data_IF_822880216202
#
_entry.id   IF_822880216202
#
_cell.length_a   1.000
_cell.length_b   1.000
_cell.length_c   1.000
_cell.angle_alpha   90.00
_cell.angle_beta   90.00
_cell.angle_gamma   90.00
#
_symmetry.space_group_name_H-M   'P 1'
#
loop_
_entity.id
_entity.type
_entity.pdbx_description
1 polymer ?
#
# COMPACT_ATOMS: atom_id res chain seq x y z
N UNK A 1 12.83 9.68 -11.84
CA UNK A 1 12.46 9.92 -10.77
C UNK A 1 11.72 9.27 -9.26
N UNK A 2 12.02 8.75 -8.51
CA UNK A 2 11.36 8.12 -7.58
C UNK A 2 10.45 8.99 -6.93
N UNK A 3 9.08 8.44 -6.83
CA UNK A 3 7.86 9.50 -6.40
C UNK A 3 8.19 8.72 -4.57
N UNK A 4 7.81 10.07 -3.91
CA UNK A 4 7.67 9.44 -2.64
C UNK A 4 6.48 8.66 -2.46
N UNK A 5 6.72 7.23 -1.60
CA UNK A 5 5.66 6.65 -1.18
C UNK A 5 5.21 6.82 0.20
N UNK A 6 3.98 7.78 0.06
CA UNK A 6 3.53 7.96 1.88
C UNK A 6 2.82 6.71 2.39
N UNK A 7 3.84 6.48 4.00
CA UNK A 7 3.39 5.80 4.68
C UNK A 7 2.97 6.37 5.97
N UNK A 8 2.22 5.58 6.68
CA UNK A 8 1.78 5.28 8.55
C UNK A 8 3.39 5.13 8.90
N UNK A 9 3.26 5.43 10.05
CA UNK A 9 4.34 4.70 10.69
C UNK A 9 4.44 3.29 10.83
N UNK A 10 3.04 2.77 11.22
CA UNK A 10 2.73 1.25 11.58
C UNK A 10 2.85 0.95 9.83
N UNK A 11 2.25 1.50 8.26
CA UNK A 11 2.20 0.38 6.97
C UNK A 11 4.11 0.47 6.89
N UNK A 12 4.97 1.45 7.34
CA UNK A 12 6.28 0.99 7.06
C UNK A 12 6.73 0.01 8.54
N UNK A 13 5.83 -0.24 10.01
CA UNK A 13 6.76 -1.43 10.48
C UNK A 13 5.95 -2.34 9.73
N UNK A 14 5.24 -2.74 8.87
CA UNK A 14 5.12 -3.94 8.23
C UNK A 14 5.36 -4.11 7.44
N UNK A 15 6.45 -3.11 6.81
CA UNK A 15 7.17 -3.33 5.58
C UNK A 15 8.42 -3.82 6.21
N UNK A 16 8.78 -3.09 6.52
CA UNK A 16 10.37 -3.77 7.80
C UNK A 16 10.16 -4.95 8.23
N UNK A 17 8.82 -5.30 9.15
CA UNK A 17 8.78 -6.69 9.68
C UNK A 17 8.69 -7.64 8.44
N UNK A 18 8.00 -7.66 7.16
CA UNK A 18 8.20 -8.46 6.05
C UNK A 18 9.56 -8.46 5.31
N UNK A 19 10.18 -7.43 5.21
CA UNK A 19 11.81 -7.71 4.67
C UNK A 19 12.71 -8.12 5.78
N UNK A 20 12.35 -8.25 7.10
CA UNK A 20 13.23 -9.03 8.15
C UNK A 20 12.82 -10.24 8.25
N UNK A 21 11.80 -10.89 7.81
CA UNK A 21 11.59 -12.14 7.71
C UNK A 21 11.83 -12.90 6.88
N UNK A 22 11.94 -12.03 5.70
CA UNK A 22 12.28 -12.72 4.39
C UNK A 22 13.45 -12.97 4.15
N UNK A 23 14.54 -11.89 4.84
CA UNK A 23 15.60 -11.91 4.97
C UNK A 23 16.46 -12.77 6.13
N UNK A 24 15.67 -13.22 6.84
CA UNK A 24 16.09 -14.06 8.12
C UNK A 24 15.50 -15.44 8.15
N UNK A 25 14.49 -15.20 7.85
CA UNK A 25 13.70 -17.02 7.50
C UNK A 25 13.71 -17.68 6.30
N UNK A 26 12.84 -16.42 5.14
CA UNK A 26 12.90 -17.40 3.95
C UNK A 26 14.12 -17.96 3.10
N UNK A 27 14.89 -16.62 3.26
CA UNK A 27 16.28 -16.86 2.68
C UNK A 27 16.88 -18.32 2.64
N UNK A 28 17.25 -18.66 4.22
CA UNK A 28 17.52 -19.62 4.69
C UNK A 28 16.78 -21.03 4.62
N UNK A 29 15.42 -20.83 4.36
CA UNK A 29 14.85 -22.19 3.83
C UNK A 29 14.83 -22.23 2.44
N UNK A 30 14.93 -21.15 1.84
CA UNK A 30 15.30 -21.52 0.24
C UNK A 30 16.49 -21.72 0.01
N UNK A 31 17.25 -21.40 0.32
CA UNK A 31 19.00 -22.27 0.67
C UNK A 31 19.13 -23.65 1.05
N UNK A 32 17.99 -23.81 1.94
CA UNK A 32 18.29 -25.35 2.57
C UNK A 32 17.51 -26.24 1.21
N UNK A 33 16.37 -25.54 0.77
CA UNK A 33 15.58 -26.19 -0.15
C UNK A 33 16.46 -26.58 -1.76
N UNK A 34 17.56 -25.64 -1.82
CA UNK A 34 18.75 -25.63 -3.47
C UNK A 34 20.04 -26.71 -2.66
N UNK A 35 20.06 -26.55 -1.46
CA UNK A 35 21.62 -27.45 -1.34
C UNK A 35 20.60 -28.82 -1.23
N UNK A 36 19.86 -29.52 -0.34
CA UNK A 36 18.40 -30.24 -0.43
C UNK A 36 18.83 -30.91 -2.64
N UNK A 37 18.09 -29.84 -2.77
CA UNK A 37 17.97 -30.65 -4.22
C UNK A 37 19.25 -31.11 -5.12
N UNK A 38 20.39 -30.26 -5.03
CA UNK A 38 21.85 -30.44 -5.15
C UNK A 38 21.91 -31.31 -4.87
N UNK A 39 21.96 -32.05 -3.71
CA UNK A 39 22.27 -33.46 -2.93
C UNK A 39 21.24 -34.90 -3.96
N UNK A 40 20.42 -34.32 -4.72
CA UNK A 40 19.69 -35.54 -5.25
C UNK A 40 20.30 -36.06 -6.89
N UNK A 41 21.33 -34.38 -7.46
CA UNK A 41 22.47 -35.71 -8.20
C UNK A 41 22.34 -34.35 -9.21
N UNK A 42 21.77 -35.40 -10.66
CA UNK A 42 21.43 -34.27 -11.88
C UNK A 42 20.74 -32.94 -12.03
N UNK A 43 20.94 -32.18 -11.83
CA UNK A 43 20.90 -30.92 -11.79
C UNK A 43 19.75 -30.89 -13.67
N UNK A 44 20.80 -31.04 -14.28
CA UNK A 44 19.81 -31.02 -15.65
C UNK A 44 18.42 -31.19 -15.32
N UNK A 45 17.96 -32.51 -14.93
CA UNK A 45 16.71 -33.09 -15.15
C UNK A 45 15.85 -33.36 -13.83
N UNK A 46 16.43 -32.31 -12.66
CA UNK A 46 15.68 -32.08 -11.37
C UNK A 46 15.11 -30.82 -11.09
N UNK A 47 13.52 -31.06 -11.07
CA UNK A 47 12.82 -30.30 -11.43
C UNK A 47 12.76 -30.09 -9.55
N UNK A 48 12.68 -30.38 -8.65
CA UNK A 48 13.05 -29.28 -7.37
C UNK A 48 14.37 -28.73 -6.89
N UNK A 49 15.17 -28.85 -7.95
CA UNK A 49 16.12 -27.67 -8.09
C UNK A 49 16.12 -26.21 -8.79
N UNK A 50 15.09 -26.70 -9.95
CA UNK A 50 14.74 -25.45 -10.51
C UNK A 50 13.40 -24.80 -9.76
N UNK A 51 12.57 -25.55 -9.17
CA UNK A 51 11.70 -24.93 -8.31
C UNK A 51 12.12 -24.06 -6.99
N UNK A 52 13.48 -25.19 -6.92
CA UNK A 52 13.89 -23.77 -5.88
C UNK A 52 14.55 -22.40 -6.28
N UNK A 53 15.34 -22.79 -7.16
CA UNK A 53 15.79 -21.58 -8.16
C UNK A 53 14.95 -20.45 -8.51
N UNK A 54 13.86 -21.07 -8.97
CA UNK A 54 12.59 -20.08 -9.14
C UNK A 54 11.81 -18.95 -7.92
N UNK A 55 11.87 -20.21 -6.47
CA UNK A 55 11.48 -19.74 -5.21
C UNK A 55 12.62 -18.74 -5.37
N UNK A 56 13.83 -18.98 -5.25
CA UNK A 56 14.73 -17.68 -4.93
C UNK A 56 14.87 -16.60 -5.42
N UNK A 57 14.32 -16.63 -6.86
CA UNK A 57 14.59 -15.49 -7.46
C UNK A 57 13.27 -14.82 -7.32
N UNK A 58 12.31 -15.36 -7.40
CA UNK A 58 10.93 -14.78 -6.46
C UNK A 58 11.00 -13.92 -5.21
N UNK A 59 11.76 -14.52 -4.05
CA UNK A 59 12.06 -13.73 -3.08
C UNK A 59 13.14 -13.02 -2.84
N UNK A 60 13.76 -12.97 -3.62
CA UNK A 60 14.85 -11.58 -4.02
C UNK A 60 14.36 -10.84 -4.93
N UNK A 61 13.19 -10.77 -5.70
CA UNK A 61 12.48 -9.85 -6.41
C UNK A 61 11.69 -8.70 -5.32
N UNK A 62 10.71 -9.83 -4.40
CA UNK A 62 9.99 -9.36 -3.19
C UNK A 62 11.04 -8.59 -2.26
N UNK A 63 11.97 -9.51 -1.76
CA UNK A 63 12.92 -8.70 -0.80
C UNK A 63 13.84 -7.26 -1.38
N UNK A 64 14.04 -6.98 -2.88
CA UNK A 64 14.74 -5.76 -3.43
C UNK A 64 13.38 -4.63 -3.61
N UNK A 65 11.98 -4.68 -4.08
CA UNK A 65 10.58 -4.35 -4.22
C UNK A 65 10.56 -3.32 -3.00
N UNK A 66 10.50 -4.52 -1.67
CA UNK A 66 10.61 -3.90 -0.52
C UNK A 66 11.80 -2.83 0.10
N UNK A 67 13.04 -2.90 -0.04
CA UNK A 67 13.97 -2.31 0.39
C UNK A 67 13.57 -0.80 -0.56
N UNK A 68 13.33 -1.13 -1.58
CA UNK A 68 13.07 0.26 -2.69
C UNK A 68 11.99 0.99 -2.07
N UNK A 69 10.40 0.25 -1.54
CA UNK A 69 9.57 0.85 -1.23
C UNK A 69 9.78 1.63 -0.30
N UNK A 70 10.81 0.84 1.02
CA UNK A 70 11.22 1.58 2.59
C UNK A 70 12.23 2.86 1.99
N UNK A 71 12.93 2.72 1.01
CA UNK A 71 13.85 3.61 0.47
C UNK A 71 13.30 4.92 0.21
N UNK A 72 12.16 5.13 -0.54
CA UNK A 72 11.54 5.58 -1.00
C UNK A 72 10.39 6.78 -0.16
N UNK A 73 10.29 6.10 1.08
CA UNK A 73 8.85 5.83 1.93
C UNK A 73 8.88 7.39 2.97
N UNK A 74 8.27 7.92 2.83
CA UNK A 74 7.79 9.17 4.00
C UNK A 74 6.95 8.72 4.86
N UNK A 75 7.31 8.82 5.95
CA UNK A 75 6.37 8.67 7.03
C UNK A 75 5.97 9.83 7.51
N UNK A 76 4.35 9.92 7.89
CA UNK A 76 3.81 10.63 8.07
C UNK A 76 3.30 11.05 9.29
N UNK A 77 3.92 11.72 10.47
CA UNK A 77 3.63 11.72 11.74
C UNK A 77 2.38 12.64 11.87
N UNK A 78 1.36 11.66 12.57
CA UNK A 78 -0.21 11.88 13.06
C UNK A 78 -0.38 13.26 14.12
N UNK A 79 0.92 13.38 14.74
CA UNK A 79 0.81 14.97 15.55
C UNK A 79 1.28 16.16 14.80
N UNK A 80 1.78 16.01 12.93
CA UNK A 80 1.74 17.19 11.99
C UNK A 80 0.72 17.20 11.31
N UNK A 81 -0.47 16.30 11.70
CA UNK A 81 -1.50 16.61 10.69
C UNK A 81 -2.63 17.67 11.38
N UNK A 82 -3.25 18.14 10.56
CA UNK A 82 -4.05 19.44 11.14
C UNK A 82 -5.30 18.74 10.40
N UNK A 83 -6.31 18.69 11.37
CA UNK A 83 -7.51 18.23 11.48
C UNK A 83 -8.06 19.18 10.66
N UNK A 84 -7.82 20.11 10.16
CA UNK A 84 -8.58 21.57 8.78
C UNK A 84 -8.69 20.64 7.76
N UNK A 85 -7.59 20.01 7.11
CA UNK A 85 -7.68 19.56 5.63
C UNK A 85 -7.61 18.25 5.86
N UNK A 86 -8.13 17.75 4.72
CA UNK A 86 -7.81 16.34 4.43
C UNK A 86 -6.29 15.98 3.94
N UNK A 87 -5.83 14.51 4.60
CA UNK A 87 -4.55 14.46 4.71
C UNK A 87 -4.65 12.57 4.71
N UNK A 88 -3.69 11.93 4.54
CA UNK A 88 -2.57 10.80 4.49
C UNK A 88 -3.58 10.14 6.21
N UNK A 89 -3.93 9.24 6.19
CA UNK A 89 -4.47 8.85 7.60
C UNK A 89 -5.88 9.24 8.44
N UNK A 90 -5.86 10.39 7.87
CA UNK A 90 -7.27 11.43 8.38
C UNK A 90 -8.74 10.02 8.14
N UNK A 91 -9.66 10.46 8.52
CA UNK A 91 -10.96 9.04 8.00
C UNK A 91 -11.87 10.46 7.73
N UNK A 92 -12.46 10.64 6.26
CA UNK A 92 -12.96 11.65 5.81
C UNK A 92 -14.61 10.58 5.01
N UNK A 93 -15.39 11.39 5.82
CA UNK A 93 -16.79 11.50 5.75
C UNK A 93 -17.34 12.41 4.75
N UNK A 94 -17.98 11.90 3.21
CA UNK A 94 -18.45 12.73 2.11
C UNK A 94 -19.51 12.43 1.24
N UNK A 95 -20.69 13.31 1.40
CA UNK A 95 -21.40 12.53 0.27
C UNK A 95 -21.57 12.91 -0.82
N UNK A 96 -22.02 11.80 -1.79
CA UNK A 96 -22.21 11.95 -3.60
C UNK A 96 -23.45 12.82 -4.12
N UNK A 97 -23.03 14.06 -4.44
CA UNK A 97 -24.26 14.74 -4.37
C UNK A 97 -25.36 14.10 -5.92
N UNK A 98 -25.05 13.40 -6.77
CA UNK A 98 -25.90 12.91 -7.30
C UNK A 98 -26.82 12.17 -6.77
N UNK A 99 -26.33 11.04 -5.91
CA UNK A 99 -26.93 10.33 -5.09
C UNK A 99 -27.41 10.54 -3.51
N UNK A 100 -26.91 11.19 -3.23
CA UNK A 100 -27.04 11.57 -2.08
C UNK A 100 -26.22 10.30 -0.74
N UNK A 101 -25.13 9.86 -1.33
CA UNK A 101 -24.90 8.56 -0.50
C UNK A 101 -23.71 8.78 0.27
N UNK A 102 -23.67 8.50 1.34
CA UNK A 102 -22.83 8.73 2.15
C UNK A 102 -21.94 7.83 2.71
N UNK A 103 -20.20 8.49 1.93
CA UNK A 103 -19.27 7.20 2.22
C UNK A 103 -17.98 7.47 3.15
N UNK A 104 -17.49 6.83 3.89
CA UNK A 104 -16.41 7.35 4.69
C UNK A 104 -15.22 6.07 4.26
N UNK A 105 -14.25 7.05 4.10
CA UNK A 105 -12.96 6.83 3.64
C UNK A 105 -11.36 7.29 4.68
N UNK A 106 -10.83 6.73 4.63
CA UNK A 106 -9.22 6.66 4.92
C UNK A 106 -8.36 7.01 4.14
N UNK A 107 -7.63 7.74 3.61
CA UNK A 107 -6.47 7.67 2.66
C UNK A 107 -5.50 7.41 3.46
N UNK A 108 -4.99 7.16 2.83
CA UNK A 108 -3.73 6.20 2.98
C UNK A 108 -2.50 5.88 1.53
N UNK A 109 -1.36 5.71 2.29
CA UNK A 109 -0.38 5.18 0.85
C UNK A 109 -0.75 3.98 0.03
N UNK A 110 -0.26 4.11 -1.14
CA UNK A 110 -0.93 3.15 -2.26
C UNK A 110 -0.55 1.54 -1.10
N UNK A 111 0.61 1.18 -0.61
CA UNK A 111 0.78 -0.07 -0.27
C UNK A 111 -0.21 -0.67 1.09
N UNK A 112 -0.92 0.25 1.48
CA UNK A 112 -1.85 -0.20 2.73
C UNK A 112 -3.04 0.05 2.23
N UNK A 113 -3.61 0.72 0.88
CA UNK A 113 -5.04 0.61 0.69
C UNK A 113 -5.69 -0.35 0.59
N UNK A 114 -6.72 -0.33 1.34
CA UNK A 114 -7.74 -1.93 0.92
C UNK A 114 -9.18 -1.65 0.72
N UNK A 115 -9.98 -1.61 -0.06
CA UNK A 115 -11.22 -0.96 -0.06
C UNK A 115 -12.69 -1.75 0.69
N UNK A 116 -11.96 -2.61 1.02
CA UNK A 116 -12.71 -3.74 1.83
C UNK A 116 -12.60 -3.76 3.18
N UNK A 117 -11.87 -2.84 3.81
CA UNK A 117 -11.81 -2.58 4.93
C UNK A 117 -12.84 -1.71 5.41
N UNK A 118 -13.08 -1.33 6.52
CA UNK A 118 -14.33 -0.54 7.19
C UNK A 118 -13.60 0.65 8.41
N UNK A 119 -12.89 1.35 8.35
CA UNK A 119 -13.83 2.06 6.81
C UNK A 119 -12.92 1.98 5.50
N UNK A 120 -13.31 1.86 4.26
CA UNK A 120 -12.87 1.62 3.26
C UNK A 120 -11.47 2.48 2.87
N UNK A 121 -10.19 1.73 2.80
CA UNK A 121 -8.55 2.05 2.56
C UNK A 121 -8.06 2.67 1.28
N UNK A 122 -8.39 4.02 0.80
CA UNK A 122 -8.29 4.84 -0.34
C UNK A 122 -6.66 5.24 -0.72
N UNK A 123 -6.00 5.15 -1.48
CA UNK A 123 -4.89 5.61 -1.92
C UNK A 123 -4.85 6.83 -2.52
N UNK A 124 -4.01 7.39 -1.76
CA UNK A 124 -3.77 8.76 -2.11
C UNK A 124 -3.19 9.08 -3.45
N UNK A 125 -3.01 7.86 -4.31
CA UNK A 125 -2.86 8.11 -6.12
C UNK A 125 -4.20 7.80 -6.56
N UNK A 126 -5.32 7.17 -6.01
CA UNK A 126 -6.45 7.26 -6.97
C UNK A 126 -6.93 8.40 -7.02
N UNK A 127 -7.94 8.11 -8.08
CA UNK A 127 -8.78 9.19 -8.23
C UNK A 127 -9.32 10.13 -7.21
N UNK A 128 -10.35 9.73 -6.78
CA UNK A 128 -10.86 10.19 -5.27
C UNK A 128 -9.87 10.29 -4.31
N UNK A 129 -8.84 9.77 -3.82
CA UNK A 129 -8.24 10.00 -2.91
C UNK A 129 -7.42 11.34 -3.43
N UNK A 130 -6.66 11.72 -4.70
CA UNK A 130 -5.78 12.42 -4.89
C UNK A 130 -6.88 14.26 -4.92
N UNK A 131 -8.09 13.70 -5.42
CA UNK A 131 -9.03 14.95 -5.61
C UNK A 131 -9.33 15.62 -3.80
N UNK A 132 -9.16 15.19 -3.30
CA UNK A 132 -9.78 14.88 -1.87
C UNK A 132 -8.52 15.52 -1.34
N UNK A 133 -7.61 15.69 -1.20
CA UNK A 133 -6.54 15.73 -0.59
C UNK A 133 -5.98 17.54 -0.21
N UNK A 134 -6.27 17.68 0.69
CA UNK A 134 -5.77 19.12 1.03
C UNK A 134 -7.62 20.16 0.88
N UNK A 135 -8.36 19.22 0.81
CA UNK A 135 -9.87 19.59 1.18
C UNK A 135 -10.07 20.06 2.18
N UNK A 136 -11.25 20.46 2.86
CA UNK A 136 -12.09 20.99 4.06
C UNK A 136 -13.31 20.68 4.13
N UNK A 137 -13.95 20.50 4.91
CA UNK A 137 -15.07 20.50 4.93
C UNK A 137 -16.14 21.37 4.44
N UNK A 138 -16.85 21.67 3.96
CA UNK A 138 -17.59 21.99 2.90
C UNK A 138 -17.44 22.37 1.56
N UNK A 139 -16.21 21.72 1.27
CA UNK A 139 -15.57 22.09 0.23
C UNK A 139 -16.39 20.58 -1.58
N UNK A 140 -16.59 20.84 -2.43
CA UNK A 140 -16.86 19.80 -3.16
C UNK A 140 -15.95 19.55 -4.07
N UNK A 141 -15.62 18.76 -4.58
CA UNK A 141 -14.78 17.92 -5.47
C UNK A 141 -15.23 17.27 -6.42
N UNK A 142 -14.97 17.22 -7.68
CA UNK A 142 -15.10 16.48 -9.17
C UNK A 142 -14.40 15.65 -9.40
N UNK A 143 -14.97 14.52 -9.00
CA UNK A 143 -14.13 13.29 -9.54
C UNK A 143 -14.25 12.68 -11.09
N UNK A 144 -13.39 12.92 -12.32
CA UNK A 144 -13.83 12.16 -13.58
C UNK A 144 -13.45 11.07 -13.78
N UNK A 145 -14.19 10.06 -13.79
CA UNK A 145 -14.36 8.42 -14.08
C UNK A 145 -14.61 7.94 -15.18
N UNK A 146 -14.16 7.08 -16.19
CA UNK A 146 -14.91 6.36 -17.25
C UNK A 146 -16.90 6.56 -16.87
N UNK A 147 -16.98 6.06 -15.69
CA UNK A 147 -18.61 6.04 -15.49
C UNK A 147 -18.92 7.34 -15.56
N UNK A 148 -18.38 8.47 -15.80
CA UNK A 148 -19.02 9.93 -15.93
C UNK A 148 -18.11 10.64 -14.81
N UNK A 149 -19.03 11.79 -14.11
CA UNK A 149 -18.07 12.93 -13.57
C UNK A 149 -19.48 12.94 -12.43
N UNK A 150 -18.81 12.90 -10.51
CA UNK A 150 -19.07 12.63 -9.74
C UNK A 150 -18.82 13.50 -8.95
N UNK A 151 -19.48 14.22 -8.23
CA UNK A 151 -19.51 15.63 -7.08
C UNK A 151 -19.50 14.64 -5.62
N UNK A 152 -18.12 15.04 -4.72
CA UNK A 152 -18.41 14.53 -3.86
C UNK A 152 -18.40 15.84 -2.20
N UNK A 153 -19.35 16.26 -1.81
CA UNK A 153 -19.12 17.07 -0.72
C UNK A 153 -18.41 16.31 0.61
N UNK A 154 -17.32 17.26 1.08
CA UNK A 154 -16.58 17.01 2.11
C UNK A 154 -17.58 17.34 3.57
N UNK A 155 -18.36 16.07 4.13
CA UNK A 155 -18.93 16.35 5.46
C UNK A 155 -18.17 16.58 6.62
N UNK A 156 -17.62 15.47 7.19
CA UNK A 156 -16.40 15.48 8.43
C UNK A 156 -15.24 14.93 8.01
N UNK A 157 -14.24 15.71 9.01
CA UNK A 157 -12.62 15.08 8.94
C UNK A 157 -12.57 14.88 10.22
N UNK A 158 -11.50 13.67 10.61
CA UNK A 158 -11.43 12.84 11.68
C UNK A 158 -10.16 12.17 11.96
N UNK A 159 -9.52 12.53 13.16
CA UNK A 159 -8.19 11.50 13.06
C UNK A 159 -8.52 10.18 13.21
#
# INVERSE_FOLDING_TARGET
MSEELLLTQEGYDKLEAERDHLVSVRRKEVSERLYEAISYGDLSENAEYDAAKNEQAELEERIHKLEMMMKSAKIINEDEISGDQINVGLTVTVTQEESGEVMQFVIVGSTEADPFAEPAKISNESMIGRNLLGKKVGDVVEVIVPDGTFHYRVDEIAK
#
